data_IF_027181197007
#
_entry.id   IF_027181197007
#
_cell.length_a   1.000
_cell.length_b   1.000
_cell.length_c   1.000
_cell.angle_alpha   90.00
_cell.angle_beta   90.00
_cell.angle_gamma   90.00
#
_symmetry.space_group_name_H-M   'P 1'
#
loop_
_entity.id
_entity.type
_entity.pdbx_description
1 polymer ?
#
# COMPACT_ATOMS: atom_id res chain seq x y z
N UNK A 1 -17.17 -8.64 -6.84
CA UNK A 1 -17.43 -7.77 -6.30
C UNK A 1 -16.06 -7.22 -5.38
N UNK A 2 -16.70 -5.81 -4.64
CA UNK A 2 -15.00 -4.95 -4.16
C UNK A 2 -15.63 -4.57 -2.76
N UNK A 3 -14.98 -4.18 -1.89
CA UNK A 3 -15.15 -3.50 -0.41
C UNK A 3 -14.29 -2.92 -0.27
N UNK A 4 -14.06 -1.49 -0.08
CA UNK A 4 -13.61 -0.39 -0.40
C UNK A 4 -13.39 0.26 1.40
N UNK A 5 -12.17 0.68 1.73
CA UNK A 5 -11.65 1.13 2.96
C UNK A 5 -11.11 2.57 2.74
N UNK A 6 -11.26 3.25 3.58
CA UNK A 6 -10.19 4.76 3.64
C UNK A 6 -10.15 5.15 5.31
N UNK A 7 -8.54 5.57 5.13
CA UNK A 7 -7.86 6.11 6.33
C UNK A 7 -7.82 7.36 6.29
N UNK A 8 -7.89 8.68 6.46
CA UNK A 8 -7.32 9.84 6.94
C UNK A 8 -6.47 10.06 7.84
N UNK A 9 -5.41 10.80 7.59
CA UNK A 9 -4.27 11.60 8.57
C UNK A 9 -3.75 12.90 8.50
N UNK A 10 -2.96 13.61 9.14
CA UNK A 10 -1.90 14.44 8.60
C UNK A 10 -0.91 14.10 9.09
N UNK A 11 0.01 14.53 7.66
CA UNK A 11 1.65 14.78 8.46
C UNK A 11 2.48 15.86 8.34
N UNK A 12 2.91 16.66 9.29
CA UNK A 12 3.75 17.12 9.46
C UNK A 12 5.26 17.27 8.84
N UNK A 13 5.14 17.59 7.24
CA UNK A 13 6.26 17.30 6.77
C UNK A 13 6.20 17.89 5.43
N UNK A 14 6.71 18.19 4.27
CA UNK A 14 6.70 19.03 3.16
C UNK A 14 5.65 18.04 2.06
N UNK A 15 4.77 18.84 1.13
CA UNK A 15 4.14 18.07 0.08
C UNK A 15 5.09 16.86 0.21
N UNK A 16 5.99 17.48 -1.42
CA UNK A 16 6.93 16.20 -1.94
C UNK A 16 6.60 14.93 -0.91
N UNK A 17 7.23 15.28 0.26
CA UNK A 17 8.09 13.96 0.86
C UNK A 17 6.64 13.25 1.64
N UNK A 18 5.31 13.90 1.84
CA UNK A 18 3.95 13.54 1.86
C UNK A 18 3.86 12.35 0.82
N UNK A 19 3.85 13.17 -0.37
CA UNK A 19 3.31 12.09 -2.01
C UNK A 19 4.55 11.42 -2.22
N UNK A 20 5.86 11.07 -2.06
CA UNK A 20 6.73 10.29 -2.55
C UNK A 20 7.13 9.40 -2.15
N UNK A 21 7.07 9.51 -0.32
CA UNK A 21 7.74 8.70 0.68
C UNK A 21 6.64 7.41 0.41
N UNK A 22 5.59 7.29 0.39
CA UNK A 22 5.21 5.64 0.39
C UNK A 22 5.63 4.74 -1.21
N UNK A 23 5.76 5.55 -2.12
CA UNK A 23 6.14 4.79 -3.14
C UNK A 23 7.35 4.79 -3.37
N UNK A 24 8.57 5.51 -3.11
CA UNK A 24 9.58 5.67 -3.76
C UNK A 24 11.03 5.46 -2.64
N UNK A 25 10.25 5.35 -1.30
CA UNK A 25 11.18 4.74 0.14
C UNK A 25 11.12 3.44 -0.22
N UNK A 26 12.08 2.72 1.10
CA UNK A 26 12.15 0.95 0.93
C UNK A 26 10.88 0.87 1.49
N UNK A 27 10.32 -0.18 1.17
CA UNK A 27 8.63 -1.07 0.97
C UNK A 27 9.17 -1.78 1.95
N UNK A 28 9.70 -2.00 2.47
CA UNK A 28 9.98 -3.23 3.68
C UNK A 28 9.75 -2.70 4.88
N UNK A 29 9.98 -1.12 5.12
CA UNK A 29 9.79 -0.17 6.22
C UNK A 29 8.32 0.02 6.56
N UNK A 30 7.66 0.33 5.31
CA UNK A 30 6.66 0.65 5.12
C UNK A 30 5.45 -0.81 5.77
N UNK A 31 5.53 -2.26 5.08
CA UNK A 31 5.00 -3.47 5.08
C UNK A 31 5.73 -4.43 5.87
N UNK A 32 5.58 -3.83 7.20
CA UNK A 32 6.63 -4.71 8.42
C UNK A 32 5.80 -5.62 8.75
N UNK A 33 4.62 -6.48 8.11
CA UNK A 33 3.71 -7.04 8.50
C UNK A 33 3.24 -6.68 9.50
N UNK A 34 1.43 -8.04 9.47
CA UNK A 34 0.48 -8.15 10.89
C UNK A 34 -0.18 -8.88 10.95
N UNK A 35 0.22 -9.16 12.08
CA UNK A 35 -1.04 -10.20 12.26
C UNK A 35 -0.69 -11.72 11.70
N UNK A 36 -1.77 -12.23 10.89
CA UNK A 36 -1.69 -13.04 9.63
C UNK A 36 -0.99 -12.41 8.25
N UNK A 37 -1.02 -11.13 8.38
CA UNK A 37 -0.13 -10.58 6.75
C UNK A 37 1.23 -10.33 7.05
N UNK A 38 1.95 -11.42 5.80
CA UNK A 38 3.07 -11.42 6.38
C UNK A 38 4.07 -10.15 5.70
N UNK A 39 5.04 -9.67 6.07
CA UNK A 39 6.06 -8.66 6.14
C UNK A 39 6.79 -8.65 5.02
N UNK A 40 7.33 -7.61 4.47
CA UNK A 40 7.67 -7.62 3.03
C UNK A 40 9.21 -7.85 3.17
N UNK A 41 9.68 -8.59 2.35
CA UNK A 41 10.96 -8.60 2.53
C UNK A 41 12.27 -8.04 1.75
N UNK A 42 11.63 -7.71 0.32
CA UNK A 42 12.24 -7.35 -0.76
C UNK A 42 11.28 -6.75 -2.11
N UNK A 43 11.69 -5.89 -2.74
CA UNK A 43 10.77 -5.86 -4.43
C UNK A 43 11.56 -6.08 -5.60
N UNK A 44 11.67 -6.61 -6.73
CA UNK A 44 12.49 -6.37 -7.49
C UNK A 44 12.83 -4.84 -7.82
N UNK A 45 14.22 -4.26 -8.24
CA UNK A 45 14.73 -3.06 -8.45
C UNK A 45 14.31 -3.11 -9.89
N UNK A 46 12.85 -1.92 -9.97
CA UNK A 46 13.28 -1.38 -11.52
C UNK A 46 13.01 0.17 -11.67
N UNK A 47 14.14 0.67 -12.16
CA UNK A 47 14.67 2.02 -12.66
C UNK A 47 13.46 2.76 -13.12
N UNK A 48 12.51 1.90 -13.54
CA UNK A 48 10.86 2.78 -13.96
C UNK A 48 10.29 3.26 -12.87
N UNK A 49 10.57 2.76 -11.51
CA UNK A 49 9.46 2.31 -10.56
C UNK A 49 8.73 4.24 -10.09
N UNK A 50 7.73 3.72 -10.16
CA UNK A 50 6.83 5.26 -10.07
C UNK A 50 6.71 6.25 -11.06
N UNK A 51 7.01 5.81 -12.16
CA UNK A 51 6.48 6.06 -13.28
C UNK A 51 4.96 5.31 -13.68
N UNK A 52 3.96 6.05 -14.35
CA UNK A 52 2.68 5.42 -15.12
C UNK A 52 2.94 3.96 -16.03
N UNK A 53 2.69 2.65 -15.57
CA UNK A 53 2.87 1.24 -16.25
C UNK A 53 3.91 0.65 -15.57
N UNK A 54 4.69 1.31 -15.10
CA UNK A 54 6.30 0.90 -13.89
C UNK A 54 5.53 -0.38 -13.29
N UNK A 55 5.95 -1.40 -13.10
CA UNK A 55 5.71 -2.46 -12.22
C UNK A 55 7.05 -3.51 -11.54
N UNK A 56 6.43 -3.19 -10.34
CA UNK A 56 7.64 -4.32 -9.35
C UNK A 56 7.08 -6.17 -8.61
N UNK A 57 7.91 -6.75 -8.66
CA UNK A 57 7.66 -8.14 -7.93
C UNK A 57 7.59 -7.97 -6.41
N UNK A 58 6.53 -7.79 -5.55
CA UNK A 58 6.93 -8.13 -4.31
C UNK A 58 7.00 -9.30 -3.47
N UNK A 59 8.36 -9.52 -2.90
CA UNK A 59 8.39 -10.42 -1.98
C UNK A 59 8.46 -10.70 -0.46
N UNK A 60 7.23 -11.95 -0.04
CA UNK A 60 7.08 -11.77 1.22
C UNK A 60 7.69 -12.98 2.47
N UNK A 61 8.21 -12.54 3.56
CA UNK A 61 8.07 -13.88 4.54
C UNK A 61 6.74 -14.81 4.43
N UNK A 62 7.71 -16.00 5.01
CA UNK A 62 6.32 -16.85 5.60
C UNK A 62 5.45 -16.40 6.45
N UNK A 63 4.68 -16.67 6.56
CA UNK A 63 3.46 -16.43 7.46
C UNK A 63 2.55 -17.72 7.50
N UNK A 64 1.53 -17.67 8.11
CA UNK A 64 -0.26 -18.40 8.18
C UNK A 64 -0.67 -18.42 6.95
N UNK A 65 -0.65 -17.53 6.47
CA UNK A 65 -1.52 -17.24 5.23
C UNK A 65 -0.49 -17.13 3.98
N UNK A 66 0.54 -17.89 4.15
CA UNK A 66 1.35 -17.33 2.65
C UNK A 66 3.22 -18.39 3.23
N UNK A 67 3.34 -19.05 1.80
CA UNK A 67 4.39 -20.16 2.04
C UNK A 67 5.71 -18.93 2.25
N UNK A 68 5.88 -17.89 2.10
CA UNK A 68 7.21 -17.26 1.67
C UNK A 68 7.04 -17.07 -0.09
N UNK A 69 8.69 -15.80 0.04
CA UNK A 69 8.73 -16.02 -1.46
C UNK A 69 8.14 -14.74 -2.50
N UNK A 70 7.54 -14.94 -3.79
CA UNK A 70 6.75 -14.09 -4.39
C UNK A 70 5.35 -14.15 -3.81
N UNK A 71 5.08 -12.75 -3.08
CA UNK A 71 4.01 -12.64 -2.83
C UNK A 71 3.00 -12.32 -3.79
N UNK A 72 3.20 -10.89 -4.76
CA UNK A 72 2.43 -10.23 -5.66
C UNK A 72 3.15 -9.22 -6.74
N UNK A 73 2.50 -8.68 -7.86
CA UNK A 73 2.67 -7.76 -9.09
C UNK A 73 2.00 -6.33 -8.37
N UNK A 74 3.18 -5.50 -8.20
CA UNK A 74 2.39 -3.70 -7.85
C UNK A 74 2.70 -3.38 -9.36
N UNK A 75 1.63 -2.39 -9.77
CA UNK A 75 1.62 -1.75 -10.80
C UNK A 75 1.07 -0.22 -10.56
N UNK A 76 2.41 0.82 -10.91
CA UNK A 76 1.62 2.00 -10.96
C UNK A 76 0.41 2.53 -12.01
N UNK A 77 -0.81 3.25 -11.71
CA UNK A 77 -1.80 2.86 -12.72
C UNK A 77 -1.84 4.16 -13.12
N UNK A 78 -1.79 5.58 -11.81
CA UNK A 78 -2.12 6.67 -12.27
C UNK A 78 -1.07 7.07 -11.13
N UNK A 79 -0.56 8.49 -12.05
CA UNK A 79 0.34 9.51 -10.73
C UNK A 79 -0.05 11.05 -11.37
N UNK A 80 -0.13 11.77 -10.25
CA UNK A 80 -0.43 13.53 -10.57
C UNK A 80 0.32 13.58 -9.73
N UNK A 81 1.78 14.19 -10.17
CA UNK A 81 2.87 14.49 -8.83
C UNK A 81 2.08 15.67 -7.79
N UNK A 82 2.45 15.58 -6.77
CA UNK A 82 2.01 15.95 -4.93
C UNK A 82 0.66 15.71 -5.09
N UNK A 83 0.12 15.37 -5.99
CA UNK A 83 -1.29 14.85 -5.41
C UNK A 83 -2.39 13.42 -5.22
N UNK A 84 -1.51 12.52 -6.04
CA UNK A 84 -2.09 11.32 -6.22
C UNK A 84 -1.27 10.37 -7.04
N UNK A 85 -1.93 9.18 -6.15
CA UNK A 85 -1.03 8.03 -6.68
C UNK A 85 -1.91 7.08 -6.65
N UNK A 86 -1.98 5.92 -7.82
CA UNK A 86 -3.05 5.12 -7.76
C UNK A 86 -2.27 3.68 -8.27
N UNK A 87 -2.14 2.84 -7.44
CA UNK A 87 -1.35 1.49 -7.71
C UNK A 87 -2.35 0.36 -8.14
N UNK A 88 -2.60 -0.71 -8.92
CA UNK A 88 -2.91 -1.92 -8.56
C UNK A 88 -1.97 -2.94 -8.19
N UNK A 89 -2.41 -4.24 -7.40
CA UNK A 89 -1.55 -5.08 -6.56
C UNK A 89 -1.94 -6.24 -7.34
N UNK A 90 -1.91 -7.17 -7.93
CA UNK A 90 -2.41 -8.28 -8.44
C UNK A 90 -1.61 -9.75 -8.34
N UNK A 91 -2.08 -10.73 -9.14
CA UNK A 91 -1.38 -12.12 -9.21
C UNK A 91 -0.77 -12.82 -7.71
N UNK A 92 -1.78 -12.27 -6.29
CA UNK A 92 -1.17 -12.86 -5.27
C UNK A 92 -1.04 -14.19 -5.23
N UNK A 93 -0.05 -14.65 -4.48
CA UNK A 93 -0.32 -16.22 -3.95
C UNK A 93 -0.69 -16.54 -2.82
N UNK A 94 -1.82 -15.66 -2.40
CA UNK A 94 -2.78 -15.85 -0.97
C UNK A 94 -4.23 -16.25 -1.41
N UNK A 95 -4.34 -17.66 -1.54
CA UNK A 95 -5.84 -18.21 -1.68
C UNK A 95 -6.72 -17.79 -0.45
N UNK A 96 -6.58 -17.11 0.29
CA UNK A 96 -7.80 -16.76 1.64
C UNK A 96 -8.68 -15.77 0.98
N UNK A 97 -9.96 -15.75 1.11
CA UNK A 97 -11.16 -15.54 0.67
C UNK A 97 -10.91 -14.57 -1.06
N UNK A 98 -10.77 -15.23 -1.68
CA UNK A 98 -10.92 -15.35 -3.11
C UNK A 98 -10.58 -13.90 -3.90
N UNK A 99 -9.86 -13.45 -2.84
CA UNK A 99 -9.35 -11.84 -3.78
C UNK A 99 -8.00 -12.04 -4.43
N UNK A 100 -8.81 -11.32 -5.81
CA UNK A 100 -7.43 -11.29 -6.91
C UNK A 100 -6.99 -10.27 -7.48
N UNK A 101 -7.36 -8.88 -7.18
CA UNK A 101 -6.98 -8.15 -6.96
C UNK A 101 -7.52 -7.09 -5.85
N UNK A 102 -5.72 -5.98 -5.63
CA UNK A 102 -6.32 -5.07 -4.45
C UNK A 102 -5.83 -3.42 -5.60
N UNK A 103 -6.31 -2.44 -5.14
CA UNK A 103 -6.66 -1.09 -5.76
C UNK A 103 -5.90 -0.26 -4.07
N UNK A 104 -4.97 0.23 -4.26
CA UNK A 104 -4.28 1.65 -3.39
C UNK A 104 -4.24 2.68 -4.15
N UNK A 105 -4.87 3.88 -3.01
CA UNK A 105 -4.61 4.74 -3.94
C UNK A 105 -4.56 5.97 -2.51
N UNK A 106 -3.56 7.02 -3.32
CA UNK A 106 -3.24 7.61 -2.10
C UNK A 106 -3.01 9.45 -2.54
N UNK A 107 -3.58 10.09 -1.98
CA UNK A 107 -3.82 11.34 -1.78
C UNK A 107 -3.24 12.28 -1.31
N UNK A 108 -2.55 13.64 -1.54
CA UNK A 108 -2.34 14.30 -0.73
C UNK A 108 -2.87 15.98 -1.08
N UNK A 109 -2.58 16.75 -0.22
CA UNK A 109 -3.70 18.13 -0.13
C UNK A 109 -2.52 18.74 0.82
N UNK A 110 -2.20 19.84 0.43
CA UNK A 110 -1.22 20.89 1.99
C UNK A 110 -2.68 21.66 2.10
N UNK A 111 -2.97 21.48 3.63
CA UNK A 111 -3.82 22.10 4.30
C UNK A 111 -3.45 23.64 5.05
N UNK A 112 -2.26 23.84 5.71
CA UNK A 112 -1.13 24.48 5.96
C UNK A 112 0.85 24.42 5.69
N UNK A 113 1.32 25.07 5.62
CA UNK A 113 2.74 25.07 5.18
C UNK A 113 3.00 23.75 5.95
N UNK A 114 3.73 22.95 5.32
CA UNK A 114 4.25 21.40 5.41
C UNK A 114 3.12 20.59 6.77
N UNK A 115 1.77 20.84 6.60
CA UNK A 115 1.02 20.16 7.06
C UNK A 115 0.20 19.65 6.02
N UNK A 116 0.18 18.47 5.64
CA UNK A 116 -0.55 17.58 4.49
C UNK A 116 -1.50 16.65 4.68
N UNK A 117 -2.34 16.86 4.81
CA UNK A 117 -3.95 15.84 4.54
C UNK A 117 -3.38 14.48 3.66
N UNK A 118 -3.45 13.42 4.40
CA UNK A 118 -2.86 12.80 3.60
C UNK A 118 -4.47 11.38 3.87
N UNK A 119 -5.08 10.81 2.99
CA UNK A 119 -5.90 10.34 2.49
C UNK A 119 -5.43 8.58 1.74
N UNK A 120 -5.78 7.84 2.27
CA UNK A 120 -5.24 6.28 1.69
C UNK A 120 -6.19 5.24 1.66
N UNK A 121 -6.56 5.05 0.67
CA UNK A 121 -8.04 4.21 0.45
C UNK A 121 -7.31 2.72 -0.39
N UNK A 122 -8.46 1.87 -0.30
CA UNK A 122 -7.93 0.50 -0.51
C UNK A 122 -9.03 -0.45 -0.81
N UNK A 123 -9.13 -1.02 -2.33
CA UNK A 123 -10.45 -1.23 -2.57
C UNK A 123 -9.94 -2.76 -2.94
N UNK A 124 -10.51 -4.03 -2.27
CA UNK A 124 -10.36 -5.33 -1.90
C UNK A 124 -11.37 -6.02 -3.05
N UNK A 125 -10.57 -6.38 -4.14
CA UNK A 125 -11.77 -6.83 -5.26
C UNK A 125 -11.89 -8.94 -5.39
N UNK A 126 -12.65 -9.54 -5.05
CA UNK A 126 -12.90 -10.70 -4.85
C UNK A 126 -14.12 -11.18 -5.95
N UNK A 127 -13.87 -12.66 -6.09
CA UNK A 127 -14.90 -13.38 -7.05
C UNK A 127 -15.72 -13.97 -6.64
N UNK A 128 -15.83 -14.53 -5.14
CA UNK A 128 -16.63 -15.12 -4.36
C UNK A 128 -17.58 -14.13 -3.63
N UNK A 129 -18.77 -14.60 -4.12
CA UNK A 129 -20.07 -13.87 -3.74
C UNK A 129 -20.44 -14.63 -2.29
N UNK A 130 -19.68 -15.58 -2.06
CA UNK A 130 -20.37 -16.07 -0.84
C UNK A 130 -19.42 -15.85 0.70
N UNK A 131 -18.45 -15.36 0.28
CA UNK A 131 -17.51 -14.61 1.02
C UNK A 131 -17.79 -13.01 0.95
N UNK A 132 -18.43 -12.62 0.29
CA UNK A 132 -18.82 -11.11 0.75
C UNK A 132 -18.96 -10.77 2.39
N UNK A 133 -19.73 -11.54 3.32
CA UNK A 133 -19.81 -10.95 4.07
C UNK A 133 -18.52 -11.07 5.07
N UNK A 134 -17.67 -12.50 4.95
CA UNK A 134 -16.25 -12.32 5.75
C UNK A 134 -15.71 -11.09 4.84
N UNK A 135 -15.53 -10.97 3.51
CA UNK A 135 -14.38 -9.98 2.74
C UNK A 135 -14.96 -8.73 3.28
N UNK A 136 -15.92 -8.58 3.69
CA UNK A 136 -16.70 -7.25 4.38
C UNK A 136 -16.25 -7.32 5.76
N UNK A 137 -15.91 -7.69 6.62
CA UNK A 137 -15.89 -7.99 7.39
C UNK A 137 -14.32 -7.38 7.86
N UNK A 138 -13.49 -8.72 6.87
CA UNK A 138 -12.51 -8.43 6.93
C UNK A 138 -11.28 -7.08 6.58
N UNK A 139 -11.86 -6.23 5.59
CA UNK A 139 -11.87 -5.31 4.78
C UNK A 139 -11.69 -3.93 6.10
N UNK A 140 -13.00 -4.18 6.53
CA UNK A 140 -13.45 -3.14 7.88
C UNK A 140 -12.56 -3.14 8.97
N UNK A 141 -12.24 -4.36 9.06
CA UNK A 141 -11.71 -4.45 10.66
C UNK A 141 -10.20 -4.83 10.50
N UNK A 142 -10.03 -5.87 10.36
CA UNK A 142 -8.33 -6.21 9.90
C UNK A 142 -7.64 -5.52 8.92
N UNK A 143 -8.26 -5.62 7.60
CA UNK A 143 -7.54 -4.20 6.47
C UNK A 143 -7.09 -2.98 7.23
N UNK A 144 -8.06 -2.87 7.66
CA UNK A 144 -8.17 -1.15 7.96
C UNK A 144 -6.59 -1.31 8.77
N UNK A 145 -6.88 -1.81 10.41
CA UNK A 145 -5.98 -1.76 11.12
C UNK A 145 -4.39 -2.17 10.44
N UNK A 146 -4.16 -3.49 9.23
CA UNK A 146 -3.03 -2.99 8.72
C UNK A 146 -2.60 -1.37 8.02
N UNK A 147 -3.27 -1.15 7.22
CA UNK A 147 -3.37 0.12 6.61
C UNK A 147 -3.11 0.92 7.93
N UNK A 148 -3.44 0.95 8.60
CA UNK A 148 -2.94 2.35 10.23
C UNK A 148 -1.73 2.16 10.42
N UNK A 149 -1.29 1.05 10.29
CA UNK A 149 0.34 0.49 10.74
C UNK A 149 1.05 0.96 9.52
N UNK A 150 0.55 0.46 8.42
CA UNK A 150 1.62 1.22 7.20
C UNK A 150 1.26 2.53 6.97
N UNK A 151 0.62 3.55 7.29
CA UNK A 151 0.56 4.52 7.47
C UNK A 151 1.56 4.99 8.61
N UNK A 152 1.30 4.90 9.55
CA UNK A 152 2.01 5.23 10.70
C UNK A 152 3.51 5.20 10.55
N UNK A 153 4.23 3.79 9.48
CA UNK A 153 5.23 3.47 9.36
C UNK A 153 5.81 4.71 8.38
N UNK A 154 4.87 4.87 7.00
CA UNK A 154 5.47 6.08 6.37
C UNK A 154 5.24 7.33 6.76
N UNK A 155 4.77 7.77 7.97
CA UNK A 155 4.54 8.93 8.59
C UNK A 155 5.77 8.88 9.09
N UNK A 156 6.59 7.51 10.27
CA UNK A 156 8.19 7.84 10.61
C UNK A 156 8.64 8.07 9.66
N UNK A 157 9.01 7.31 8.28
CA UNK A 157 9.72 7.53 7.59
C UNK A 157 9.73 8.95 6.54
N UNK A 158 8.79 9.55 6.86
CA UNK A 158 8.54 11.08 6.25
C UNK A 158 9.73 11.89 7.30
N UNK A 159 9.26 11.33 8.35
CA UNK A 159 9.80 12.51 9.80
C UNK A 159 11.67 12.08 9.63
N UNK A 160 11.74 11.01 9.86
CA UNK A 160 13.12 10.13 9.79
C UNK A 160 14.01 10.74 8.48
N UNK A 161 13.37 11.42 6.91
CA UNK A 161 13.86 11.85 6.15
C UNK A 161 14.49 10.84 5.53
N UNK A 162 13.97 9.48 5.43
CA UNK A 162 14.33 8.10 4.62
C UNK A 162 14.41 8.79 3.24
N UNK A 163 15.52 8.64 2.58
CA UNK A 163 16.47 8.29 1.27
C UNK A 163 15.27 7.46 0.18
N UNK A 164 15.21 8.05 -0.55
CA UNK A 164 14.23 7.83 -1.23
C UNK A 164 15.28 6.53 -2.39
N UNK A 165 14.47 5.54 -2.84
CA UNK A 165 15.60 4.12 -3.34
C UNK A 165 14.99 4.31 -5.10
N UNK A 166 14.30 4.98 -5.30
CA UNK A 166 13.25 5.48 -6.93
C UNK A 166 13.61 6.60 -6.97
N UNK A 167 14.12 6.79 -8.21
CA UNK A 167 14.15 8.19 -8.59
C UNK A 167 12.88 8.76 -9.36
#
# INVERSE_FOLDING_TARGET
METTVKITTTFNCSLERAFKSPMLCDVTKVHTGYGMMPRVTHCTKDENWGKIGSSKKVFVEKSLTHKGGFGSVDNVVERMEDKYWKIEINQFQAWMLSFYKFVGEWQTTEIEKDKILVEYTYTLYSNNVLLYPINWIFTKTYWRKYMKQALENVRQITLDKEPYQYA
#
